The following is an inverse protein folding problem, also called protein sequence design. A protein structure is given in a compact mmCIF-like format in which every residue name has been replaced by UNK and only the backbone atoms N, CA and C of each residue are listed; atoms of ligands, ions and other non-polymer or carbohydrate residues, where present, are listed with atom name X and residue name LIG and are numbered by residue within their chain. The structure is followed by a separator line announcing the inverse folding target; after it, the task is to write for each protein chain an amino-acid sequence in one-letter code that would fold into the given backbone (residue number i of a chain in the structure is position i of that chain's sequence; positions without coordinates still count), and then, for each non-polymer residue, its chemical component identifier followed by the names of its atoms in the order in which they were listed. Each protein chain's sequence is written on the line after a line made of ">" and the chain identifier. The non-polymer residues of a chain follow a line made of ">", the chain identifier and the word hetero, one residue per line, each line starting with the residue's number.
data_IF_155511325614
#
_entry.id   IF_155511325614
#
_cell.length_a   1.000
_cell.length_b   1.000
_cell.length_c   1.000
_cell.angle_alpha   90.00
_cell.angle_beta   90.00
_cell.angle_gamma   90.00
#
_symmetry.space_group_name_H-M   'P 1'
#
loop_
_entity.id
_entity.type
_entity.pdbx_description
1 polymer ?
#
# COMPACT_ATOMS: atom_id res chain seq x y z
N UNK A 1 -48.66 38.02 -54.45
CA UNK A 1 -49.17 37.87 -53.16
C UNK A 1 -47.97 36.40 -53.06
N UNK A 2 -46.66 36.27 -52.90
CA UNK A 2 -45.46 35.23 -52.36
C UNK A 2 -45.51 35.01 -51.02
N UNK A 3 -45.64 34.41 -50.41
CA UNK A 3 -45.50 34.25 -48.61
C UNK A 3 -44.79 33.35 -49.21
N UNK A 4 -42.90 34.35 -47.91
CA UNK A 4 -41.43 33.68 -47.92
C UNK A 4 -41.60 33.33 -46.43
N UNK A 5 -41.45 31.80 -46.78
CA UNK A 5 -41.69 30.95 -44.89
C UNK A 5 -40.26 31.11 -44.63
N UNK A 6 -40.37 31.65 -43.39
CA UNK A 6 -38.60 31.77 -42.67
C UNK A 6 -38.38 30.11 -42.09
N UNK A 7 -37.45 29.86 -41.79
CA UNK A 7 -37.06 28.30 -41.29
C UNK A 7 -36.54 28.87 -39.63
N UNK A 8 -36.53 28.45 -38.97
CA UNK A 8 -35.85 28.33 -37.70
C UNK A 8 -34.66 27.95 -37.26
N UNK A 9 -33.69 28.58 -37.08
CA UNK A 9 -32.15 28.13 -36.78
C UNK A 9 -32.34 27.49 -35.58
N UNK A 10 -31.98 26.23 -35.29
CA UNK A 10 -31.74 25.23 -33.96
C UNK A 10 -30.75 26.00 -33.81
N UNK A 11 -29.90 26.45 -33.07
CA UNK A 11 -29.07 26.92 -32.10
C UNK A 11 -28.92 25.21 -31.60
N UNK A 12 -28.13 24.51 -31.84
CA UNK A 12 -27.10 23.69 -31.23
C UNK A 12 -26.06 23.74 -30.18
N UNK A 13 -27.02 24.18 -28.64
CA UNK A 13 -25.43 24.34 -27.72
C UNK A 13 -24.63 23.26 -27.35
N UNK A 14 -23.55 23.38 -28.24
CA UNK A 14 -22.18 22.85 -27.82
C UNK A 14 -22.04 22.73 -26.26
N UNK A 15 -22.68 21.62 -25.97
CA UNK A 15 -22.16 21.12 -24.27
C UNK A 15 -20.67 21.04 -24.41
N UNK A 16 -19.45 22.10 -24.24
CA UNK A 16 -18.18 21.05 -23.84
C UNK A 16 -17.87 20.66 -23.20
N UNK A 17 -17.55 19.27 -23.33
CA UNK A 17 -17.23 18.17 -22.36
C UNK A 17 -15.89 18.83 -22.08
N UNK A 18 -16.06 19.58 -20.70
CA UNK A 18 -15.12 19.81 -19.89
C UNK A 18 -14.74 18.39 -19.23
N UNK A 19 -13.48 17.65 -20.00
CA UNK A 19 -12.50 16.62 -19.66
C UNK A 19 -11.94 16.55 -18.20
N UNK A 20 -12.46 15.91 -17.11
CA UNK A 20 -12.36 16.32 -15.74
C UNK A 20 -10.81 15.32 -15.89
N UNK A 21 -10.16 16.51 -15.14
CA UNK A 21 -8.83 16.09 -15.02
C UNK A 21 -8.24 14.77 -14.34
N UNK A 22 -7.31 14.32 -14.95
CA UNK A 22 -7.36 13.08 -14.06
C UNK A 22 -7.29 13.26 -12.61
N UNK A 23 -7.19 12.19 -11.85
CA UNK A 23 -7.12 12.79 -10.44
C UNK A 23 -5.50 12.57 -10.09
N UNK A 24 -4.99 13.39 -9.59
CA UNK A 24 -3.48 13.74 -9.39
C UNK A 24 -3.29 13.23 -7.57
N UNK A 25 -2.56 12.64 -6.92
CA UNK A 25 -2.28 12.52 -5.90
C UNK A 25 -0.58 12.88 -5.49
N UNK A 26 -0.26 13.19 -4.65
CA UNK A 26 0.89 13.22 -3.65
C UNK A 26 1.04 11.94 -3.31
N UNK A 27 2.42 11.72 -2.73
CA UNK A 27 2.81 10.14 -1.98
C UNK A 27 3.97 10.61 -1.14
N UNK A 28 3.77 10.45 -0.17
CA UNK A 28 4.69 10.54 0.83
C UNK A 28 4.94 8.96 1.69
N UNK A 29 6.40 8.77 2.30
CA UNK A 29 6.60 7.50 2.76
C UNK A 29 7.22 8.19 4.42
N UNK A 30 6.82 7.59 5.14
CA UNK A 30 6.86 7.76 6.91
C UNK A 30 7.26 6.74 7.49
N UNK A 31 8.23 6.91 7.86
CA UNK A 31 9.55 6.20 8.22
C UNK A 31 8.75 6.22 10.01
N UNK A 32 8.39 5.11 10.44
CA UNK A 32 7.87 4.93 12.24
C UNK A 32 8.54 4.34 12.82
N UNK A 33 9.29 3.11 12.06
CA UNK A 33 10.45 2.02 13.04
C UNK A 33 11.69 1.99 12.29
N UNK A 34 12.39 1.54 13.18
CA UNK A 34 13.16 0.81 12.08
C UNK A 34 13.47 -0.46 13.45
N UNK A 35 13.99 -1.89 12.02
CA UNK A 35 14.82 -2.92 12.89
C UNK A 35 16.18 -2.99 11.97
N UNK A 36 17.01 -2.79 12.99
CA UNK A 36 18.86 -2.80 12.84
C UNK A 36 19.03 -4.25 12.55
N UNK A 37 20.08 -4.57 11.91
CA UNK A 37 20.72 -5.55 11.69
C UNK A 37 20.04 -6.66 11.11
N UNK A 38 18.32 -6.50 10.31
CA UNK A 38 18.02 -7.31 10.66
C UNK A 38 18.84 -8.59 9.35
N UNK A 39 18.53 -10.09 8.86
CA UNK A 39 19.04 -10.53 7.81
C UNK A 39 18.55 -10.75 6.81
N UNK A 40 19.26 -10.53 5.64
CA UNK A 40 18.98 -9.96 4.50
C UNK A 40 18.44 -10.78 3.90
N UNK A 41 18.99 -12.30 3.98
CA UNK A 41 18.93 -13.56 3.78
C UNK A 41 17.04 -14.01 4.26
N UNK A 42 16.60 -13.38 4.74
CA UNK A 42 14.88 -12.96 5.30
C UNK A 42 14.15 -12.12 4.80
N UNK A 43 14.57 -11.33 3.60
CA UNK A 43 14.36 -10.28 2.12
C UNK A 43 14.86 -10.60 0.98
N UNK A 44 15.60 -11.44 1.11
CA UNK A 44 16.20 -11.58 -0.81
C UNK A 44 16.70 -13.10 -0.90
N UNK A 45 15.82 -13.91 -1.78
CA UNK A 45 16.20 -15.14 -1.59
C UNK A 45 17.45 -15.61 -2.15
N UNK A 46 18.26 -16.63 -1.21
CA UNK A 46 19.56 -16.76 -1.76
C UNK A 46 20.92 -15.53 -1.50
N UNK A 47 20.50 -14.15 -0.39
CA UNK A 47 21.59 -13.81 -0.30
C UNK A 47 22.62 -14.40 0.43
N UNK A 48 23.33 -13.96 1.16
CA UNK A 48 24.20 -13.99 1.44
C UNK A 48 24.26 -14.04 3.35
N UNK A 49 23.89 -15.68 3.90
CA UNK A 49 22.80 -15.24 5.86
C UNK A 49 24.18 -14.21 6.50
N UNK A 50 25.10 -13.91 6.41
CA UNK A 50 26.22 -12.97 7.28
C UNK A 50 25.83 -11.59 6.90
N UNK A 51 25.24 -11.48 5.79
CA UNK A 51 24.51 -10.19 5.50
C UNK A 51 23.49 -9.34 6.04
N UNK A 52 23.69 -8.70 7.11
CA UNK A 52 22.41 -7.56 7.84
C UNK A 52 22.38 -6.20 7.38
N UNK A 53 21.66 -5.94 7.20
CA UNK A 53 20.86 -4.25 7.07
C UNK A 53 19.65 -3.87 7.65
N UNK A 54 20.06 -2.51 8.43
CA UNK A 54 18.50 -1.72 8.97
C UNK A 54 17.56 -2.07 7.85
N UNK A 55 16.26 -2.35 8.40
CA UNK A 55 14.93 -2.17 7.76
C UNK A 55 14.14 -0.88 8.18
N UNK A 56 13.42 -0.36 7.11
CA UNK A 56 12.70 0.80 7.82
C UNK A 56 11.20 0.23 7.73
N UNK A 57 10.62 0.65 8.30
CA UNK A 57 8.63 -0.08 8.98
C UNK A 57 8.47 1.50 8.15
N UNK A 58 7.73 1.54 7.18
CA UNK A 58 6.93 2.19 6.37
C UNK A 58 5.42 2.10 6.52
N UNK A 59 5.02 3.37 6.25
CA UNK A 59 3.55 3.50 5.78
C UNK A 59 3.76 4.49 4.64
N UNK A 60 2.54 4.50 3.66
CA UNK A 60 2.72 5.54 2.85
C UNK A 60 1.31 6.02 3.36
N UNK A 61 1.24 7.82 2.86
CA UNK A 61 0.48 8.55 2.55
C UNK A 61 0.12 8.95 1.09
N UNK A 62 -0.95 8.48 0.61
CA UNK A 62 -1.22 9.07 -0.57
C UNK A 62 -2.64 10.03 -0.37
N UNK A 63 -1.97 11.45 -1.14
CA UNK A 63 -3.07 12.61 -0.71
C UNK A 63 -3.52 13.72 -2.13
N UNK A 64 -4.73 13.52 -1.89
CA UNK A 64 -5.42 14.00 -2.86
C UNK A 64 -6.55 13.95 -3.34
N UNK A 65 -7.27 14.63 -4.59
CA UNK A 65 -8.94 14.41 -4.74
C UNK A 65 -9.78 14.52 -3.96
N UNK A 66 -9.36 14.92 -2.37
CA UNK A 66 -10.38 14.80 -1.52
C UNK A 66 -10.15 13.59 -0.21
N UNK A 67 -9.05 13.10 -0.56
CA UNK A 67 -9.00 11.53 0.24
C UNK A 67 -7.26 11.67 0.89
N UNK A 68 -7.35 11.65 2.09
CA UNK A 68 -5.89 11.04 2.65
C UNK A 68 -5.62 9.51 2.76
N UNK A 69 -5.40 8.93 2.18
CA UNK A 69 -5.32 7.23 1.97
C UNK A 69 -4.17 7.19 2.85
N UNK A 70 -4.15 5.92 3.49
CA UNK A 70 -3.09 5.14 4.31
C UNK A 70 -2.58 4.26 3.35
N UNK A 71 -1.46 3.59 2.47
CA UNK A 71 -1.27 2.27 2.16
C UNK A 71 -0.07 2.18 3.32
N UNK A 72 -0.97 0.37 4.01
CA UNK A 72 -0.36 -0.43 5.23
C UNK A 72 -0.74 0.84 6.71
N UNK A 73 -0.70 0.47 7.53
CA UNK A 73 -1.11 1.08 8.96
C UNK A 73 0.04 0.56 10.17
N UNK A 74 0.93 0.23 9.78
CA UNK A 74 2.16 -0.07 10.64
C UNK A 74 1.96 -1.12 12.22
N UNK A 75 2.70 -1.11 12.92
CA UNK A 75 2.27 -2.05 14.71
C UNK A 75 1.91 -0.73 15.69
N UNK A 76 1.14 -1.69 16.88
CA UNK A 76 1.86 -0.76 18.36
C UNK A 76 1.17 -1.55 19.02
N UNK A 77 0.94 -2.91 18.71
CA UNK A 77 0.51 -3.94 19.82
C UNK A 77 1.66 -4.11 20.82
N UNK A 78 1.68 -4.29 21.90
CA UNK A 78 3.24 -4.30 22.82
C UNK A 78 3.67 -5.68 22.94
N UNK A 79 3.54 -6.58 22.23
CA UNK A 79 3.84 -8.03 22.37
C UNK A 79 4.76 -8.11 21.35
N UNK A 80 4.66 -7.32 20.32
CA UNK A 80 6.05 -6.90 19.01
C UNK A 80 6.98 -6.39 19.48
N UNK A 81 7.24 -5.80 20.45
CA UNK A 81 8.44 -4.92 20.83
C UNK A 81 8.90 -6.23 21.46
N UNK A 82 8.32 -6.88 22.00
CA UNK A 82 9.38 -8.10 23.03
C UNK A 82 9.69 -9.14 22.32
N UNK A 83 9.14 -9.00 21.15
CA UNK A 83 9.73 -9.96 19.84
C UNK A 83 10.63 -9.34 18.87
N UNK A 84 10.83 -8.19 18.65
CA UNK A 84 11.51 -7.29 17.71
C UNK A 84 12.04 -6.27 18.27
N UNK A 85 13.43 -6.18 18.33
CA UNK A 85 14.27 -5.15 18.72
C UNK A 85 13.77 -3.75 17.60
N UNK A 86 13.03 -3.14 18.12
CA UNK A 86 12.43 -1.58 17.37
C UNK A 86 13.04 -0.43 17.92
N UNK A 87 13.77 0.20 16.50
CA UNK A 87 14.19 1.81 17.11
C UNK A 87 13.61 2.78 16.30
N UNK A 88 13.80 3.85 16.83
CA UNK A 88 13.18 5.28 16.08
C UNK A 88 11.89 4.65 16.39
N UNK A 89 10.70 4.31 17.21
CA UNK A 89 9.49 3.82 17.06
C UNK A 89 8.66 5.18 17.54
N UNK A 90 7.86 5.43 16.61
CA UNK A 90 6.48 6.46 16.71
C UNK A 90 5.55 5.74 16.24
N UNK A 91 4.64 5.82 16.98
CA UNK A 91 2.84 4.91 16.56
C UNK A 91 2.36 5.80 15.10
N UNK A 92 1.63 4.53 14.53
CA UNK A 92 1.44 5.31 13.71
C UNK A 92 0.35 6.63 13.18
N UNK A 93 -0.33 6.16 13.91
CA UNK A 93 -1.23 7.58 14.55
C UNK A 93 -0.74 8.83 15.01
N UNK A 94 0.48 8.77 15.33
CA UNK A 94 1.41 10.12 15.56
C UNK A 94 2.14 10.19 14.74
N UNK A 95 2.82 9.40 13.91
CA UNK A 95 3.69 9.73 12.85
C UNK A 95 3.22 10.32 11.71
N UNK A 96 1.98 10.52 11.48
CA UNK A 96 1.09 11.32 10.45
C UNK A 96 0.75 12.34 10.77
N UNK A 97 1.24 12.72 12.01
CA UNK A 97 1.45 14.20 12.30
C UNK A 97 2.64 15.17 11.73
N UNK A 98 3.70 14.39 11.39
CA UNK A 98 5.06 15.20 10.46
C UNK A 98 4.37 15.27 9.13
N UNK A 99 3.28 15.24 8.93
CA UNK A 99 2.36 15.82 7.52
C UNK A 99 1.10 16.15 7.93
N UNK A 100 0.85 16.81 8.78
CA UNK A 100 -0.23 18.10 9.26
C UNK A 100 -1.07 16.99 9.22
N UNK A 101 -1.50 15.94 9.60
CA UNK A 101 -2.81 15.09 9.80
C UNK A 101 -3.03 14.33 11.34
N UNK A 102 -4.26 14.29 11.78
CA UNK A 102 -4.92 13.82 12.82
C UNK A 102 -5.50 12.47 12.16
N UNK A 103 -5.49 11.49 12.66
CA UNK A 103 -5.75 9.88 12.79
C UNK A 103 -7.58 9.67 12.19
N UNK A 104 -8.26 11.06 12.59
CA UNK A 104 -9.26 11.51 12.22
C UNK A 104 -9.65 11.87 10.54
N UNK A 105 -8.43 12.17 9.98
CA UNK A 105 -8.38 12.78 8.50
C UNK A 105 -7.82 11.80 8.02
N UNK A 106 -7.58 10.73 8.03
CA UNK A 106 -7.41 9.68 7.25
C UNK A 106 -8.75 9.02 6.60
N UNK A 107 -9.20 8.93 5.64
CA UNK A 107 -10.32 8.80 4.72
C UNK A 107 -10.28 7.05 4.38
N UNK A 108 -9.31 6.64 4.10
CA UNK A 108 -9.02 5.26 3.87
C UNK A 108 -7.46 4.66 4.06
N UNK A 109 -7.57 3.30 4.45
CA UNK A 109 -6.45 2.48 4.66
C UNK A 109 -6.42 1.35 3.71
N UNK A 110 -5.38 1.24 2.95
CA UNK A 110 -5.26 0.13 2.11
C UNK A 110 -4.36 -1.21 2.90
N UNK A 111 -4.86 -2.25 3.72
CA UNK A 111 -4.25 -2.85 3.53
C UNK A 111 -3.58 -3.78 2.69
N UNK A 112 -2.13 -4.16 2.73
CA UNK A 112 -1.40 -4.61 1.39
C UNK A 112 -1.54 -6.30 1.72
N UNK A 113 -1.14 -6.95 3.11
CA UNK A 113 -1.58 -8.29 3.38
C UNK A 113 -1.95 -7.95 5.19
N UNK A 114 -1.79 -9.34 5.49
CA UNK A 114 -1.98 -9.33 7.20
C UNK A 114 -0.71 -9.80 8.09
N UNK A 115 0.16 -9.51 7.76
CA UNK A 115 1.34 -9.42 8.21
C UNK A 115 1.32 -8.52 9.33
N UNK A 116 1.67 -8.51 10.73
CA UNK A 116 1.38 -8.02 12.30
C UNK A 116 1.86 -6.24 11.46
N UNK A 117 2.72 -5.96 11.04
CA UNK A 117 4.04 -4.55 10.41
C UNK A 117 3.05 -4.03 9.80
N UNK A 118 2.30 -4.75 8.82
CA UNK A 118 1.14 -4.58 7.70
C UNK A 118 -0.34 -3.62 8.59
N UNK A 119 -0.37 -4.56 9.11
CA UNK A 119 -2.39 -4.93 9.43
C UNK A 119 -2.78 -4.39 11.08
N UNK A 120 -1.65 -4.27 11.90
CA UNK A 120 -2.20 -3.92 13.21
C UNK A 120 -2.33 -2.68 13.55
N UNK A 121 -2.02 -1.80 12.76
CA UNK A 121 -2.64 -0.32 13.13
C UNK A 121 -3.85 0.07 12.67
N UNK A 122 -4.06 -1.06 11.75
CA UNK A 122 -5.76 -0.46 11.29
C UNK A 122 -6.93 0.01 11.76
N UNK A 123 -6.56 -0.57 13.46
CA UNK A 123 -7.76 0.21 14.05
C UNK A 123 -7.51 1.53 15.02
N UNK A 124 -6.67 2.38 14.46
CA UNK A 124 -6.31 3.41 15.15
C UNK A 124 -6.66 4.87 14.35
N UNK A 125 -7.36 4.34 13.36
CA UNK A 125 -7.69 5.29 12.26
C UNK A 125 -9.42 4.92 12.14
N UNK A 126 -10.01 6.16 13.27
CA UNK A 126 -11.38 5.76 13.46
C UNK A 126 -12.25 5.82 12.74
N UNK A 127 -12.23 7.06 11.28
CA UNK A 127 -13.54 7.26 10.39
C UNK A 127 -12.25 6.66 9.24
N UNK A 128 -11.72 5.84 8.82
CA UNK A 128 -10.89 5.17 7.92
C UNK A 128 -12.09 4.25 7.26
N UNK A 129 -12.13 3.98 6.04
CA UNK A 129 -12.54 2.58 5.31
C UNK A 129 -11.10 1.85 5.00
N UNK A 130 -11.81 0.31 5.50
CA UNK A 130 -10.43 -0.75 5.16
C UNK A 130 -10.63 -0.89 3.60
N UNK A 131 -9.63 -1.30 3.48
CA UNK A 131 -9.39 -1.80 1.65
C UNK A 131 -8.46 -2.89 1.86
N UNK A 132 -9.12 -4.55 1.55
CA UNK A 132 -8.26 -4.78 1.93
C UNK A 132 -8.94 -6.34 0.61
N UNK A 133 -7.95 -7.43 0.34
CA UNK A 133 -8.32 -8.53 -0.67
C UNK A 133 -9.18 -9.02 -0.27
N UNK A 134 -10.28 -9.67 -0.42
CA UNK A 134 -11.70 -10.57 0.00
C UNK A 134 -10.71 -12.10 0.30
N UNK A 135 -10.15 -12.53 -1.13
CA UNK A 135 -9.51 -13.97 -0.47
C UNK A 135 -8.20 -13.75 0.61
N UNK A 136 -7.68 -13.06 0.89
CA UNK A 136 -6.63 -12.37 2.00
C UNK A 136 -7.40 -12.25 3.35
N UNK A 137 -8.58 -11.79 3.48
CA UNK A 137 -9.57 -11.83 4.85
C UNK A 137 -10.11 -13.09 4.75
N UNK A 138 -10.61 -13.70 3.98
CA UNK A 138 -11.64 -14.57 4.09
C UNK A 138 -10.44 -16.12 4.33
N UNK A 139 -9.42 -16.57 3.73
CA UNK A 139 -8.37 -16.92 4.48
C UNK A 139 -8.20 -16.90 5.99
N UNK A 140 -7.74 -15.70 6.11
CA UNK A 140 -7.34 -15.19 7.70
C UNK A 140 -8.38 -15.13 8.59
N UNK A 141 -9.03 -15.02 7.76
CA UNK A 141 -10.45 -15.26 8.91
C UNK A 141 -11.33 -16.85 8.83
N UNK A 142 -10.80 -17.64 8.60
CA UNK A 142 -11.42 -18.86 8.42
C UNK A 142 -10.19 -20.12 8.29
N UNK A 143 -9.68 -20.48 7.13
CA UNK A 143 -9.17 -21.81 7.03
C UNK A 143 -7.45 -21.55 7.33
N UNK A 144 -6.85 -20.64 7.25
CA UNK A 144 -5.36 -20.49 7.84
C UNK A 144 -5.30 -21.05 9.66
N UNK A 145 -6.01 -20.93 10.23
CA UNK A 145 -5.91 -21.46 11.34
C UNK A 145 -6.03 -23.24 11.51
N UNK A 146 -6.21 -23.73 10.52
CA UNK A 146 -6.44 -25.37 10.75
C UNK A 146 -5.07 -25.95 10.83
N UNK A 147 -3.81 -25.18 10.55
CA UNK A 147 -2.68 -25.69 10.52
C UNK A 147 -1.67 -24.52 11.33
N UNK A 148 -0.41 -24.83 11.72
CA UNK A 148 0.48 -23.93 12.50
C UNK A 148 1.49 -23.27 11.48
N UNK A 149 1.45 -23.88 10.13
CA UNK A 149 2.21 -23.48 8.85
C UNK A 149 1.47 -22.36 8.07
N UNK A 150 0.48 -21.98 8.34
CA UNK A 150 -0.68 -21.17 7.14
C UNK A 150 -0.81 -19.65 7.81
N UNK A 151 0.01 -19.24 8.68
CA UNK A 151 -0.75 -17.98 9.45
C UNK A 151 0.94 -17.61 9.92
N UNK A 152 2.35 -17.92 9.37
CA UNK A 152 3.43 -17.22 10.00
C UNK A 152 3.03 -16.13 9.83
N UNK A 153 3.46 -14.79 10.77
CA UNK A 153 3.75 -13.17 10.31
C UNK A 153 2.26 -12.62 10.55
N UNK A 154 1.11 -13.31 10.92
CA UNK A 154 -0.60 -12.95 11.35
C UNK A 154 -0.32 -13.24 12.45
N UNK A 155 -1.12 -12.01 13.54
CA UNK A 155 -1.54 -11.87 14.29
C UNK A 155 -3.07 -12.50 14.26
N UNK A 156 -3.70 -13.29 15.71
CA UNK A 156 -4.74 -13.23 15.83
C UNK A 156 -5.47 -12.07 16.20
N UNK A 157 -4.98 -11.28 16.85
CA UNK A 157 -5.75 -9.83 17.34
C UNK A 157 -6.06 -9.01 16.00
N UNK A 158 -5.29 -9.17 15.32
CA UNK A 158 -5.30 -8.28 13.66
C UNK A 158 -6.39 -8.54 13.05
N UNK A 159 -6.74 -10.10 12.89
CA UNK A 159 -7.77 -10.67 12.25
C UNK A 159 -9.21 -10.45 13.24
N UNK A 160 -9.10 -10.34 14.40
CA UNK A 160 -10.41 -9.95 15.23
C UNK A 160 -10.38 -8.83 14.92
N UNK A 161 -9.79 -7.61 15.49
CA UNK A 161 -9.69 -6.45 14.88
C UNK A 161 -10.38 -6.12 12.99
N UNK A 162 -9.85 -6.76 12.06
CA UNK A 162 -10.38 -6.61 10.92
C UNK A 162 -12.04 -7.22 10.97
N UNK A 163 -11.92 -8.45 10.93
CA UNK A 163 -13.67 -8.78 11.65
C UNK A 163 -14.53 -7.95 12.27
N UNK A 164 -14.25 -7.60 13.56
CA UNK A 164 -14.46 -6.40 14.11
C UNK A 164 -15.02 -5.15 13.09
N UNK A 165 -14.18 -4.49 12.21
CA UNK A 165 -14.41 -3.51 11.90
C UNK A 165 -14.90 -3.91 10.17
N UNK A 166 -15.38 -5.24 9.65
CA UNK A 166 -16.09 -5.24 9.04
C UNK A 166 -17.65 -5.31 9.46
N UNK A 167 -17.59 -6.03 10.59
CA UNK A 167 -19.00 -6.04 11.01
C UNK A 167 -19.54 -4.73 11.42
N UNK A 168 -19.17 -3.37 11.94
CA UNK A 168 -19.14 -1.78 12.10
C UNK A 168 -19.15 -1.20 10.19
N UNK A 169 -19.32 -2.35 9.25
CA UNK A 169 -19.49 -1.69 8.45
C UNK A 169 -18.17 -0.98 7.54
N UNK A 170 -17.19 -0.96 8.09
CA UNK A 170 -15.89 -0.46 7.60
C UNK A 170 -15.11 -1.19 6.93
N UNK A 171 -15.20 -2.61 6.12
CA UNK A 171 -14.47 -3.07 5.33
C UNK A 171 -15.17 -2.97 4.21
N UNK A 172 -14.36 -2.90 2.94
CA UNK A 172 -14.59 -3.14 1.87
C UNK A 172 -13.60 -3.62 1.02
N UNK A 173 -14.30 -4.93 0.33
CA UNK A 173 -13.19 -6.30 -0.14
C UNK A 173 -12.77 -6.11 -1.48
N UNK A 174 -11.59 -5.70 -2.05
CA UNK A 174 -10.94 -5.76 -3.23
C UNK A 174 -11.59 -7.28 -4.00
N UNK A 175 -11.94 -7.16 -5.04
CA UNK A 175 -12.44 -8.12 -5.39
C UNK A 175 -11.30 -8.92 -6.70
N UNK A 176 -10.27 -9.12 -6.29
CA UNK A 176 -9.35 -10.37 -7.28
C UNK A 176 -8.22 -8.61 -7.81
N UNK A 177 -7.65 -8.93 -9.51
CA UNK A 177 -6.49 -8.31 -9.59
C UNK A 177 -7.61 -6.95 -10.33
N UNK A 178 -6.34 -5.93 -10.67
CA UNK A 178 -6.40 -4.71 -11.40
C UNK A 178 -7.35 -3.97 -10.47
N UNK A 179 -8.27 -4.14 -9.62
CA UNK A 179 -9.17 -3.05 -9.17
C UNK A 179 -8.90 -1.67 -8.88
N UNK A 180 -10.04 -1.08 -9.89
CA UNK A 180 -10.15 0.65 -8.94
C UNK A 180 -10.20 0.75 -7.70
N UNK A 181 -9.93 1.22 -6.65
CA UNK A 181 -11.08 0.73 -5.77
C UNK A 181 -11.16 2.43 -5.14
N UNK A 182 -10.41 3.54 -5.60
CA UNK A 182 -10.60 5.14 -5.86
C UNK A 182 -10.12 5.73 -7.25
N UNK A 183 -10.68 6.61 -7.59
CA UNK A 183 -10.24 7.33 -9.12
C UNK A 183 -9.05 7.58 -8.79
N UNK A 184 -8.26 6.72 -9.87
CA UNK A 184 -6.43 6.95 -9.92
C UNK A 184 -5.91 5.61 -8.93
N UNK A 185 -6.34 5.10 -8.12
CA UNK A 185 -6.11 3.97 -6.82
C UNK A 185 -6.44 2.63 -7.44
N UNK A 186 -5.74 2.18 -7.87
CA UNK A 186 -5.61 0.54 -8.27
C UNK A 186 -5.31 -0.28 -7.62
N UNK A 187 -5.49 -0.92 -6.87
CA UNK A 187 -4.82 -2.37 -5.93
C UNK A 187 -4.93 -3.71 -7.53
N UNK A 188 -3.71 -4.48 -7.30
CA UNK A 188 -3.13 -5.52 -7.94
C UNK A 188 -2.78 -6.54 -6.92
N UNK A 189 -3.19 -7.78 -7.62
CA UNK A 189 -3.00 -9.00 -7.01
C UNK A 189 -1.44 -9.01 -7.05
N UNK A 190 -1.07 -9.43 -5.83
CA UNK A 190 0.35 -9.68 -5.84
C UNK A 190 1.12 -10.63 -5.82
N UNK A 191 2.29 -10.85 -4.94
CA UNK A 191 3.67 -12.31 -5.56
C UNK A 191 2.92 -13.15 -4.63
N UNK A 192 1.90 -13.27 -4.13
CA UNK A 192 1.66 -14.43 -3.30
C UNK A 192 3.10 -14.75 -2.02
N UNK A 193 2.85 -13.34 -1.35
CA UNK A 193 4.29 -13.23 -0.19
C UNK A 193 2.87 -14.23 0.95
N UNK A 194 2.02 -13.04 1.07
CA UNK A 194 0.74 -14.00 1.87
C UNK A 194 -0.49 -14.62 0.70
N UNK A 195 -1.44 -15.48 1.21
CA UNK A 195 -2.02 -15.90 0.89
C UNK A 195 -2.96 -15.04 -0.52
N UNK A 196 -2.68 -14.03 -0.18
CA UNK A 196 -3.69 -12.54 -1.46
C UNK A 196 -3.29 -10.95 -1.28
N UNK A 197 -2.02 -11.26 -0.98
CA UNK A 197 -1.01 -10.42 -0.98
C UNK A 197 -1.33 -9.19 -2.22
N UNK A 198 -1.77 -7.43 -1.86
CA UNK A 198 -1.57 -6.78 -2.94
C UNK A 198 -0.89 -5.67 -2.93
N UNK A 199 -0.41 -4.85 -4.22
CA UNK A 199 0.21 -3.93 -4.55
C UNK A 199 -0.60 -2.60 -4.75
N UNK A 200 -0.10 -1.62 -4.54
CA UNK A 200 -1.05 -0.75 -4.85
C UNK A 200 -0.44 0.99 -6.01
N UNK A 201 -1.45 0.86 -7.61
CA UNK A 201 -0.96 1.69 -8.50
C UNK A 201 -1.63 2.99 -7.87
N UNK A 202 -0.91 3.90 -8.12
CA UNK A 202 -1.03 5.56 -7.98
C UNK A 202 -1.36 6.27 -8.83
N UNK A 203 -1.78 7.03 -9.20
CA UNK A 203 -1.59 7.92 -10.33
C UNK A 203 -1.60 9.46 -10.02
N UNK A 204 -0.11 9.98 -10.28
CA UNK A 204 0.61 10.93 -9.96
C UNK A 204 0.70 12.02 -11.03
N UNK A 205 1.06 13.28 -10.96
CA UNK A 205 1.64 14.04 -12.28
C UNK A 205 2.73 13.29 -12.49
N UNK A 206 3.54 12.69 -12.34
CA UNK A 206 4.88 11.88 -12.83
C UNK A 206 4.12 10.79 -13.39
N UNK A 207 2.98 10.26 -13.50
CA UNK A 207 2.46 9.22 -13.93
C UNK A 207 2.30 8.10 -12.55
N UNK A 208 2.09 6.49 -13.37
CA UNK A 208 1.88 5.71 -12.04
C UNK A 208 3.15 5.46 -11.18
N UNK A 209 2.87 5.37 -10.23
CA UNK A 209 3.86 4.87 -8.98
C UNK A 209 3.34 3.84 -8.23
N UNK A 210 4.33 3.07 -8.43
CA UNK A 210 3.38 1.03 -7.75
C UNK A 210 4.13 1.75 -6.13
N UNK A 211 3.41 1.42 -5.25
CA UNK A 211 3.78 1.12 -3.83
C UNK A 211 3.86 -0.76 -3.41
N UNK A 212 4.85 -1.07 -4.22
CA UNK A 212 4.84 -2.97 -3.70
C UNK A 212 4.85 -3.24 -2.48
N UNK A 213 4.83 -2.34 -1.71
CA UNK A 213 5.64 -3.85 0.12
C UNK A 213 5.70 -4.43 -0.06
N UNK A 214 5.37 -5.49 0.55
CA UNK A 214 6.36 -6.59 1.25
C UNK A 214 5.92 -7.81 -0.33
N UNK A 215 5.36 -6.85 -1.40
CA UNK A 215 5.66 -7.84 -2.96
C UNK A 215 6.89 -7.92 -3.09
N UNK A 216 7.96 -6.60 -2.85
CA UNK A 216 9.14 -6.18 -2.97
C UNK A 216 9.81 -5.97 -1.85
N UNK A 217 10.10 -6.40 -1.20
CA UNK A 217 10.84 -6.22 0.31
C UNK A 217 11.99 -4.84 -0.31
N UNK A 218 12.80 -4.96 -1.36
CA UNK A 218 13.99 -4.44 -1.19
C UNK A 218 14.18 -3.78 -2.74
N UNK A 219 14.62 -2.56 -3.14
CA UNK A 219 15.19 -2.83 -4.31
C UNK A 219 16.17 -3.45 -4.99
N UNK A 220 16.83 -4.07 -4.22
CA UNK A 220 17.69 -5.32 -4.49
C UNK A 220 16.78 -6.17 -5.05
N UNK A 221 15.53 -6.69 -4.88
CA UNK A 221 15.16 -7.71 -5.51
C UNK A 221 14.64 -7.38 -6.80
N UNK A 222 14.41 -6.10 -7.08
CA UNK A 222 13.66 -5.71 -8.24
C UNK A 222 15.00 -5.86 -9.22
N UNK A 223 15.96 -4.86 -8.77
CA UNK A 223 17.08 -5.19 -9.68
C UNK A 223 17.99 -6.02 -10.37
N UNK A 224 18.03 -7.44 -9.07
CA UNK A 224 18.78 -8.24 -9.68
C UNK A 224 17.71 -9.43 -9.75
N UNK A 225 16.15 -8.78 -9.91
CA UNK A 225 15.28 -9.50 -10.28
C UNK A 225 14.82 -10.89 -9.84
N UNK A 226 14.65 -10.79 -8.11
CA UNK A 226 15.40 -12.06 -7.36
C UNK A 226 14.47 -12.15 -6.77
N UNK A 227 13.12 -13.33 -6.45
CA UNK A 227 12.31 -13.57 -5.39
C UNK A 227 12.69 -12.82 -3.76
N UNK A 228 11.74 -12.66 -3.25
CA UNK A 228 11.48 -11.88 -1.66
C UNK A 228 12.06 -13.45 -0.84
N UNK A 229 12.56 -13.36 0.29
CA UNK A 229 13.07 -14.85 0.61
C UNK A 229 11.26 -15.44 1.37
N UNK A 230 10.55 -14.67 1.60
CA UNK A 230 9.17 -14.59 2.52
C UNK A 230 8.02 -15.02 1.33
N UNK A 231 8.12 -15.93 0.70
CA UNK A 231 6.80 -16.09 -0.23
C UNK A 231 6.19 -17.48 -0.22
N UNK A 232 5.47 -17.71 -0.83
CA UNK A 232 4.33 -19.06 -1.13
C UNK A 232 4.49 -19.39 -2.69
N UNK A 233 4.79 -18.53 -3.55
CA UNK A 233 5.08 -18.92 -4.53
C UNK A 233 6.02 -17.90 -5.31
N UNK A 234 7.53 -18.02 -5.47
CA UNK A 234 8.43 -17.17 -5.87
C UNK A 234 8.63 -16.84 -7.30
N UNK A 235 8.08 -17.67 -8.31
CA UNK A 235 7.68 -17.40 -9.53
C UNK A 235 6.64 -16.64 -9.84
N UNK A 236 5.52 -16.71 -8.95
CA UNK A 236 4.12 -15.79 -9.23
C UNK A 236 5.31 -14.24 -8.46
N UNK A 237 5.83 -14.42 -7.16
CA UNK A 237 6.56 -12.71 -7.20
C UNK A 237 6.92 -12.20 -8.14
N UNK A 238 8.05 -12.93 -9.09
CA UNK A 238 8.80 -12.59 -9.98
C UNK A 238 8.21 -11.68 -11.00
N UNK A 239 7.03 -12.08 -11.16
CA UNK A 239 5.91 -12.23 -12.15
C UNK A 239 5.05 -10.98 -11.95
N UNK A 240 4.99 -10.62 -10.77
CA UNK A 240 4.73 -9.44 -9.88
C UNK A 240 5.75 -8.30 -10.34
N UNK A 241 6.96 -8.53 -9.77
CA UNK A 241 8.21 -7.73 -10.18
C UNK A 241 8.22 -7.26 -11.87
N UNK A 242 8.13 -8.15 -12.70
CA UNK A 242 7.94 -7.56 -14.36
C UNK A 242 6.65 -7.14 -14.08
N UNK A 243 5.41 -7.24 -13.77
CA UNK A 243 4.05 -6.42 -13.98
C UNK A 243 4.14 -4.78 -13.50
N UNK A 244 5.60 -4.95 -12.34
CA UNK A 244 5.59 -3.43 -11.96
C UNK A 244 6.18 -2.55 -12.55
N UNK A 245 7.14 -3.57 -13.32
CA UNK A 245 7.92 -2.75 -14.24
C UNK A 245 7.03 -2.37 -15.50
N UNK A 246 6.04 -2.64 -15.72
CA UNK A 246 4.96 -2.60 -17.04
C UNK A 246 4.26 -1.26 -16.97
N UNK A 247 3.55 -1.52 -15.48
CA UNK A 247 2.55 -0.91 -14.91
C UNK A 247 3.11 1.05 -14.12
N UNK A 248 4.53 0.82 -13.64
CA UNK A 248 4.89 1.91 -13.48
C UNK A 248 5.62 3.24 -14.53
N UNK A 249 5.48 4.13 -14.83
CA UNK A 249 5.78 4.99 -15.30
C UNK A 249 7.50 5.27 -15.60
N UNK A 250 8.26 4.69 -14.53
CA UNK A 250 9.75 4.26 -14.52
C UNK A 250 10.00 3.44 -13.23
N UNK A 251 11.02 3.06 -13.57
CA UNK A 251 11.46 1.78 -12.50
C UNK A 251 11.58 3.00 -10.96
N UNK A 252 12.28 4.01 -10.81
CA UNK A 252 12.71 4.77 -9.99
C UNK A 252 10.86 5.00 -9.11
N UNK A 253 9.98 4.53 -10.03
CA UNK A 253 8.40 4.53 -8.82
C UNK A 253 7.44 3.68 -8.53
N UNK A 254 8.96 2.64 -8.59
CA UNK A 254 8.55 1.28 -7.77
C UNK A 254 9.01 1.21 -6.25
N UNK A 255 8.39 1.69 -5.51
CA UNK A 255 8.63 1.53 -4.01
C UNK A 255 8.60 0.02 -3.14
N UNK A 256 9.54 -0.24 -2.27
CA UNK A 256 9.51 -1.59 -2.15
C UNK A 256 9.07 -1.21 -0.34
N UNK A 257 8.97 -1.94 -0.02
CA UNK A 257 8.13 -2.20 1.72
C UNK A 257 8.55 -1.72 2.85
N UNK A 258 10.57 -2.35 2.84
CA UNK A 258 11.56 -2.30 4.08
C UNK A 258 12.34 -1.61 3.78
N UNK A 259 12.86 -1.14 2.02
CA UNK A 259 14.13 -0.71 1.62
C UNK A 259 14.76 0.61 2.83
N UNK A 260 15.47 0.90 3.09
CA UNK A 260 15.71 2.12 3.89
C UNK A 260 16.20 3.04 2.72
N UNK A 261 17.07 2.79 1.75
CA UNK A 261 16.93 3.48 0.35
C UNK A 261 15.57 4.34 0.05
N UNK A 262 14.77 4.22 0.44
CA UNK A 262 13.70 5.09 0.02
C UNK A 262 13.58 6.25 0.85
N UNK A 263 13.83 6.39 2.49
CA UNK A 263 14.68 7.73 3.07
C UNK A 263 15.76 8.48 2.51
N UNK A 264 16.46 8.00 1.51
CA UNK A 264 17.50 8.64 0.69
C UNK A 264 17.51 8.67 -0.98
N UNK A 265 16.67 8.17 -1.34
CA UNK A 265 16.33 8.36 -2.79
C UNK A 265 15.02 9.89 -3.26
N UNK A 266 14.63 10.20 -2.16
CA UNK A 266 13.22 10.98 -1.98
C UNK A 266 13.70 12.07 -1.15
N UNK A 267 13.06 13.49 -1.60
CA UNK A 267 13.24 14.48 -1.39
C UNK A 267 12.76 14.73 0.30
N UNK A 268 13.43 14.76 1.28
CA UNK A 268 13.20 15.11 2.89
C UNK A 268 12.13 16.25 2.87
N UNK A 269 10.62 15.97 3.89
CA UNK A 269 9.86 16.67 3.84
C UNK A 269 9.68 17.43 5.60
N UNK A 270 10.29 16.03 6.59
CA UNK A 270 10.49 16.54 7.48
C UNK A 270 10.99 15.36 8.17
N UNK A 271 11.32 15.14 9.50
CA UNK A 271 12.31 13.97 10.28
C UNK A 271 11.15 12.57 10.10
N UNK A 272 12.21 12.12 9.21
CA UNK A 272 11.61 10.41 8.76
C UNK A 272 10.28 10.71 8.19
N UNK A 273 10.35 11.41 7.29
CA UNK A 273 8.98 11.93 6.20
C UNK A 273 9.90 12.01 4.32
N UNK A 274 10.12 11.72 3.68
CA UNK A 274 10.26 11.65 2.39
C UNK A 274 8.73 12.16 1.49
N UNK A 275 8.84 12.91 0.31
CA UNK A 275 7.81 13.20 -0.76
C UNK A 275 8.71 12.24 -1.98
N UNK A 276 7.36 11.00 -2.63
CA UNK A 276 7.82 10.28 -3.14
C UNK A 276 7.18 11.13 -4.41
N UNK A 277 6.62 11.59 -4.66
CA UNK A 277 5.78 12.93 -5.77
C UNK A 277 4.59 13.83 -5.27
#
# INVERSE_FOLDING_TARGET
>A
MKSLRLLPLLLLSALSAWGQSKPQYEIYAIRYATLPGFPVAELVQGADPARKLDIAMLIWLVRGNGHNILVDSGFYRDHFFKEWHVNDYVKPSDAIAKVGLKPEDITDVIITHMHWDHADGMDLFPKARIWIQKEEFEYYAGQAWQSKDTHGGIDSEDVLALVRLNTEGRVSLVGGDAREVLPGITCYTGGKHTYQSQYVGVQTTAGTVILASDNMYLYENLDKHVPIAATLDAVSNLRAQDRMKQLATSPRLIIPGHDPAVMTRFSVVAPGVVKIQ
#
